data_IF_628118246359
#
_entry.id   IF_628118246359
#
_cell.length_a   1.000
_cell.length_b   1.000
_cell.length_c   1.000
_cell.angle_alpha   90.00
_cell.angle_beta   90.00
_cell.angle_gamma   90.00
#
_symmetry.space_group_name_H-M   'P 1'
#
loop_
_entity.id
_entity.type
_entity.pdbx_description
1 polymer ?
#
# COMPACT_ATOMS: atom_id res chain seq x y z
N UNK A 1 -59.43 -6.82 11.56
CA UNK A 1 -59.02 -7.09 10.25
C UNK A 1 -57.54 -7.86 11.12
N UNK A 2 -57.55 -9.21 10.68
CA UNK A 2 -56.55 -10.31 10.68
C UNK A 2 -55.10 -9.55 10.00
N UNK A 3 -54.41 -9.99 11.10
CA UNK A 3 -52.72 -9.18 11.22
C UNK A 3 -52.70 -10.60 10.02
N UNK A 4 -52.06 -10.56 9.01
CA UNK A 4 -51.36 -11.55 7.96
C UNK A 4 -50.03 -11.80 8.36
N UNK A 5 -49.84 -12.43 8.98
CA UNK A 5 -48.70 -13.10 10.05
C UNK A 5 -47.87 -14.12 8.93
N UNK A 6 -46.63 -13.55 8.44
CA UNK A 6 -46.24 -14.15 7.88
C UNK A 6 -44.78 -14.92 8.15
N UNK A 7 -44.56 -16.18 7.81
CA UNK A 7 -43.82 -16.99 9.07
C UNK A 7 -42.69 -17.74 7.38
N UNK A 8 -41.40 -17.53 7.70
CA UNK A 8 -40.59 -18.73 6.90
C UNK A 8 -39.87 -19.70 7.79
N UNK A 9 -39.81 -21.06 7.13
CA UNK A 9 -39.30 -22.23 7.67
C UNK A 9 -37.99 -22.37 6.96
N UNK A 10 -36.94 -23.24 7.09
CA UNK A 10 -35.70 -23.32 6.69
C UNK A 10 -35.48 -24.58 6.81
N UNK A 11 -35.55 -25.07 5.38
CA UNK A 11 -35.11 -26.50 5.02
C UNK A 11 -33.77 -27.16 5.61
N UNK A 12 -33.82 -27.76 6.54
CA UNK A 12 -32.62 -28.41 7.72
C UNK A 12 -31.82 -29.11 6.41
N UNK A 13 -30.45 -29.09 6.37
CA UNK A 13 -29.29 -29.60 5.93
C UNK A 13 -28.58 -30.00 7.15
N UNK A 14 -28.45 -30.11 7.81
CA UNK A 14 -27.45 -30.30 8.91
C UNK A 14 -27.96 -30.07 10.52
N UNK A 15 -26.85 -30.54 11.44
CA UNK A 15 -27.37 -30.68 12.55
C UNK A 15 -26.31 -29.42 13.80
N UNK A 16 -27.41 -27.96 13.19
CA UNK A 16 -27.10 -26.88 13.54
C UNK A 16 -27.68 -26.16 15.02
N UNK A 17 -26.86 -25.79 15.83
CA UNK A 17 -28.28 -24.76 16.50
C UNK A 17 -28.71 -23.51 15.82
N UNK A 18 -29.74 -24.10 14.72
CA UNK A 18 -29.75 -22.35 14.20
C UNK A 18 -31.23 -23.14 14.57
N UNK A 19 -31.93 -21.98 14.40
CA UNK A 19 -33.25 -21.64 14.30
C UNK A 19 -33.83 -21.87 13.18
N UNK A 20 -35.00 -22.64 13.47
CA UNK A 20 -35.92 -23.53 12.03
C UNK A 20 -37.01 -22.44 11.66
N UNK A 21 -37.20 -22.01 12.35
CA UNK A 21 -38.23 -20.81 12.25
C UNK A 21 -38.12 -19.19 12.76
N UNK A 22 -38.77 -18.17 11.28
CA UNK A 22 -38.78 -16.88 11.77
C UNK A 22 -39.63 -16.39 11.44
N UNK A 23 -40.78 -15.15 12.44
CA UNK A 23 -41.78 -14.45 11.64
C UNK A 23 -41.37 -13.07 11.07
N UNK A 24 -42.30 -13.33 10.05
CA UNK A 24 -41.92 -11.93 8.92
C UNK A 24 -42.69 -10.40 9.16
N UNK A 25 -42.01 -9.45 9.94
CA UNK A 25 -43.22 -8.55 9.69
C UNK A 25 -43.26 -7.61 8.84
N UNK A 26 -44.16 -7.45 7.99
CA UNK A 26 -44.61 -6.47 6.80
C UNK A 26 -44.46 -5.02 7.10
N UNK A 27 -44.04 -4.02 6.70
CA UNK A 27 -43.56 -2.91 6.39
C UNK A 27 -44.25 -2.49 5.72
N UNK A 28 -45.51 -1.52 6.05
CA UNK A 28 -46.71 -1.06 5.21
C UNK A 28 -45.95 0.11 4.66
N UNK A 29 -45.13 1.16 5.07
CA UNK A 29 -44.36 2.65 5.08
C UNK A 29 -42.94 2.24 5.00
N UNK A 30 -42.72 2.16 3.62
CA UNK A 30 -41.63 2.43 3.60
C UNK A 30 -40.88 3.19 1.78
N UNK A 31 -39.94 4.21 1.77
CA UNK A 31 -39.38 4.43 0.57
C UNK A 31 -38.92 3.80 -0.48
N UNK A 32 -39.95 4.21 -1.62
CA UNK A 32 -39.57 3.47 -2.91
C UNK A 32 -38.58 2.99 -3.00
N UNK A 33 -37.63 2.07 -2.95
CA UNK A 33 -36.52 1.32 -3.70
C UNK A 33 -37.01 0.61 -5.28
N UNK A 34 -35.59 0.61 -5.71
CA UNK A 34 -35.60 -0.39 -6.98
C UNK A 34 -33.96 -1.67 -7.08
N UNK A 35 -34.31 -2.52 -7.66
CA UNK A 35 -33.54 -2.93 -7.89
C UNK A 35 -32.62 -3.00 -9.15
N UNK A 36 -31.22 -3.12 -8.86
CA UNK A 36 -30.38 -3.30 -9.99
C UNK A 36 -29.22 -4.61 -10.10
N UNK A 37 -29.00 -4.92 -11.17
CA UNK A 37 -27.97 -5.96 -11.12
C UNK A 37 -27.01 -5.90 -12.19
N UNK A 38 -25.48 -5.76 -11.38
CA UNK A 38 -24.36 -6.12 -12.34
C UNK A 38 -23.86 -7.53 -12.57
N UNK A 39 -24.08 -7.49 -14.12
CA UNK A 39 -23.59 -8.88 -14.39
C UNK A 39 -21.66 -8.55 -14.27
N UNK A 40 -20.83 -10.18 -14.31
CA UNK A 40 -19.35 -9.98 -14.30
C UNK A 40 -18.54 -9.54 -15.65
N UNK A 41 -19.36 -9.43 -16.74
CA UNK A 41 -18.68 -8.33 -17.66
C UNK A 41 -18.95 -6.70 -17.79
N UNK A 42 -19.46 -6.40 -16.18
CA UNK A 42 -20.15 -5.13 -16.19
C UNK A 42 -21.03 -4.43 -16.77
N UNK A 43 -22.31 -5.21 -17.28
CA UNK A 43 -23.60 -5.12 -17.74
C UNK A 43 -24.41 -4.48 -16.95
N UNK A 44 -24.97 -3.43 -17.17
CA UNK A 44 -25.72 -3.05 -15.65
C UNK A 44 -27.06 -3.08 -16.45
N UNK A 45 -28.15 -4.07 -15.44
CA UNK A 45 -29.42 -4.35 -15.48
C UNK A 45 -30.24 -3.73 -14.73
N UNK A 46 -31.73 -2.60 -14.90
CA UNK A 46 -33.28 -2.90 -13.74
C UNK A 46 -33.83 -4.09 -13.95
N UNK A 47 -33.53 -4.84 -12.78
CA UNK A 47 -34.17 -6.23 -12.08
C UNK A 47 -35.97 -5.33 -11.64
N UNK A 48 -35.90 -4.53 -10.88
CA UNK A 48 -37.48 -4.40 -10.73
C UNK A 48 -37.78 -3.28 -9.43
N UNK A 49 -39.42 -3.34 -9.17
CA UNK A 49 -39.22 -2.24 -7.83
C UNK A 49 -39.58 -3.41 -6.52
N UNK A 50 -39.22 -2.63 -5.63
CA UNK A 50 -39.57 -3.46 -4.50
C UNK A 50 -40.74 -3.13 -3.75
N UNK A 51 -41.63 -4.11 -3.89
CA UNK A 51 -43.27 -4.17 -3.45
C UNK A 51 -43.58 -4.22 -2.23
N UNK A 52 -42.57 -5.23 -1.27
CA UNK A 52 -42.97 -5.31 0.32
C UNK A 52 -41.24 -5.29 0.96
N UNK A 53 -41.74 -4.80 1.96
CA UNK A 53 -40.52 -4.68 2.68
C UNK A 53 -40.65 -5.63 3.98
N UNK A 54 -40.14 -6.67 4.39
CA UNK A 54 -40.40 -7.78 5.56
C UNK A 54 -38.81 -7.56 6.28
N UNK A 55 -39.17 -7.57 7.93
CA UNK A 55 -38.13 -7.56 8.88
C UNK A 55 -38.65 -8.78 9.27
N UNK A 56 -36.90 -9.83 9.41
CA UNK A 56 -37.36 -11.17 9.97
C UNK A 56 -37.13 -11.21 11.27
N UNK A 57 -37.69 -11.76 12.27
CA UNK A 57 -37.43 -12.08 13.96
C UNK A 57 -37.38 -13.36 13.84
N UNK A 58 -36.71 -13.74 14.71
CA UNK A 58 -36.75 -15.54 15.42
C UNK A 58 -37.94 -15.68 15.93
N UNK A 59 -38.59 -16.86 15.69
CA UNK A 59 -40.02 -17.28 15.80
C UNK A 59 -39.45 -17.75 17.70
N UNK A 60 -40.68 -17.01 18.13
CA UNK A 60 -40.68 -17.94 20.17
C UNK A 60 -40.61 -19.67 19.91
N UNK A 61 -40.93 -20.28 19.05
CA UNK A 61 -40.73 -22.07 18.69
C UNK A 61 -39.25 -22.27 18.60
N UNK A 62 -38.38 -21.34 18.89
CA UNK A 62 -37.13 -21.79 18.89
C UNK A 62 -35.88 -20.55 19.50
N UNK A 63 -36.92 -20.01 20.71
CA UNK A 63 -35.85 -19.15 21.17
C UNK A 63 -34.69 -19.15 22.10
N UNK A 64 -34.94 -20.12 22.45
CA UNK A 64 -33.70 -20.68 23.11
C UNK A 64 -32.86 -21.34 22.78
N UNK A 65 -32.95 -22.06 21.61
CA UNK A 65 -31.82 -22.09 20.37
C UNK A 65 -31.09 -20.83 20.13
N UNK A 66 -31.80 -19.87 19.31
CA UNK A 66 -30.99 -18.73 19.15
C UNK A 66 -30.52 -18.24 20.50
N UNK A 67 -30.99 -17.95 21.74
CA UNK A 67 -29.97 -17.53 22.70
C UNK A 67 -29.00 -17.86 23.07
N UNK A 68 -29.02 -19.77 22.72
CA UNK A 68 -27.51 -20.20 23.00
C UNK A 68 -26.69 -19.67 21.76
N UNK A 69 -27.04 -19.57 20.57
CA UNK A 69 -26.76 -19.16 18.88
C UNK A 69 -25.72 -17.63 20.03
N UNK A 70 -26.43 -16.54 20.03
CA UNK A 70 -26.05 -15.82 20.58
C UNK A 70 -24.71 -15.41 21.24
N UNK A 71 -24.95 -16.01 22.70
CA UNK A 71 -23.84 -16.19 23.27
C UNK A 71 -22.84 -16.91 22.77
N UNK A 72 -22.87 -18.06 21.61
CA UNK A 72 -21.50 -18.53 21.21
C UNK A 72 -21.04 -17.71 20.44
N UNK A 73 -21.52 -16.79 19.32
CA UNK A 73 -21.24 -15.77 18.80
C UNK A 73 -20.48 -14.84 19.77
N UNK A 74 -21.39 -14.15 20.46
CA UNK A 74 -20.22 -13.39 21.80
C UNK A 74 -19.49 -14.45 22.06
N UNK A 75 -19.21 -14.92 22.55
CA UNK A 75 -18.22 -15.81 22.96
C UNK A 75 -16.58 -15.84 22.12
N UNK A 76 -17.42 -16.62 20.74
CA UNK A 76 -16.08 -16.21 19.82
C UNK A 76 -15.65 -14.76 19.35
N UNK A 77 -16.68 -14.01 19.38
CA UNK A 77 -15.97 -12.55 19.23
C UNK A 77 -15.21 -11.30 20.29
N UNK A 78 -15.40 -12.19 21.87
CA UNK A 78 -14.84 -11.82 22.19
C UNK A 78 -13.16 -12.55 23.04
N UNK A 79 -13.21 -13.67 21.72
CA UNK A 79 -11.32 -14.12 21.41
C UNK A 79 -10.50 -13.38 20.75
N UNK A 80 -9.73 -12.76 21.73
CA UNK A 80 -9.03 -11.69 21.13
C UNK A 80 -7.83 -12.65 20.06
N UNK A 81 -7.80 -12.90 19.31
CA UNK A 81 -7.11 -13.14 17.77
C UNK A 81 -5.46 -12.90 18.26
N UNK A 82 -5.08 -11.39 18.94
CA UNK A 82 -3.89 -10.86 18.86
C UNK A 82 -3.86 -11.31 20.60
N UNK A 83 -2.57 -11.80 20.91
CA UNK A 83 -1.81 -12.68 22.71
C UNK A 83 -1.15 -11.41 22.23
N UNK A 84 -0.79 -10.82 24.16
CA UNK A 84 0.51 -10.27 23.93
C UNK A 84 1.32 -11.29 24.83
N UNK A 85 2.30 -11.33 24.48
CA UNK A 85 3.34 -12.16 24.74
C UNK A 85 4.17 -11.28 25.80
N UNK A 86 4.75 -11.85 27.14
CA UNK A 86 5.62 -11.64 28.03
C UNK A 86 6.63 -11.93 27.66
N UNK A 87 7.26 -10.99 27.89
CA UNK A 87 8.97 -11.39 27.17
C UNK A 87 9.90 -11.67 28.38
N UNK A 88 9.51 -12.89 28.72
CA UNK A 88 10.45 -13.74 30.15
C UNK A 88 11.99 -13.50 30.37
N UNK A 89 12.69 -12.73 29.75
CA UNK A 89 13.79 -12.22 29.78
C UNK A 89 13.79 -10.68 29.55
N UNK A 90 13.75 -9.92 30.97
CA UNK A 90 13.93 -9.05 31.10
C UNK A 90 14.73 -7.85 31.11
N UNK A 91 16.18 -8.55 31.42
CA UNK A 91 17.25 -7.67 31.04
C UNK A 91 17.40 -6.68 30.33
N UNK A 92 17.24 -5.63 30.87
CA UNK A 92 17.50 -3.83 30.79
C UNK A 92 18.10 -3.43 29.36
N UNK A 93 19.13 -4.25 28.96
CA UNK A 93 19.71 -3.83 27.76
C UNK A 93 18.93 -4.25 26.49
N UNK A 94 18.04 -5.23 26.53
CA UNK A 94 17.39 -5.52 25.43
C UNK A 94 16.28 -4.18 25.39
N UNK A 95 15.57 -4.02 26.15
CA UNK A 95 14.32 -2.94 26.40
C UNK A 95 14.61 -1.36 26.40
N UNK A 96 15.42 -1.21 26.64
CA UNK A 96 16.31 0.09 26.34
C UNK A 96 16.55 0.69 24.83
N UNK A 97 15.37 1.24 24.29
CA UNK A 97 15.61 1.91 22.77
C UNK A 97 16.49 2.93 23.12
N UNK A 98 17.84 2.50 22.16
CA UNK A 98 18.67 3.25 21.97
C UNK A 98 18.89 4.29 21.48
N UNK A 99 18.62 5.59 21.79
CA UNK A 99 18.57 6.67 20.93
C UNK A 99 19.37 7.00 19.46
N UNK A 100 19.15 7.07 18.79
CA UNK A 100 20.00 6.56 17.20
C UNK A 100 20.57 5.97 16.37
N UNK A 101 19.68 4.08 16.83
CA UNK A 101 20.28 3.03 16.11
C UNK A 101 18.58 2.24 16.07
N UNK A 102 17.28 3.10 15.81
CA UNK A 102 16.31 1.76 15.39
C UNK A 102 16.11 1.41 13.88
N UNK A 103 17.55 1.09 13.34
CA UNK A 103 17.27 0.57 12.00
C UNK A 103 18.74 -0.53 11.74
N UNK A 104 19.11 -0.89 12.23
CA UNK A 104 20.32 -1.55 12.67
C UNK A 104 20.31 -3.33 12.75
N UNK A 105 18.98 -3.77 13.36
CA UNK A 105 18.71 -5.49 14.28
C UNK A 105 17.99 -5.91 13.42
N UNK A 106 18.37 -6.07 11.68
CA UNK A 106 17.64 -7.25 11.23
C UNK A 106 17.93 -8.49 11.56
N UNK A 107 17.24 -8.81 12.38
CA UNK A 107 17.84 -10.70 13.16
C UNK A 107 17.18 -11.27 11.92
N UNK A 108 18.30 -11.45 10.91
CA UNK A 108 17.70 -12.85 10.02
C UNK A 108 19.36 -13.25 9.69
N UNK A 109 19.14 -15.18 9.73
CA UNK A 109 20.27 -15.64 10.02
C UNK A 109 21.03 -15.45 7.99
N UNK A 110 21.74 -14.34 8.11
CA UNK A 110 22.25 -14.44 6.91
C UNK A 110 23.32 -14.68 6.94
N UNK A 111 24.61 -15.71 6.14
CA UNK A 111 25.82 -16.35 6.89
C UNK A 111 27.02 -15.06 6.20
N UNK A 112 27.89 -15.49 7.29
CA UNK A 112 29.27 -15.18 7.37
C UNK A 112 29.92 -14.99 6.06
N UNK A 113 29.39 -13.82 5.50
CA UNK A 113 30.61 -13.04 4.94
C UNK A 113 30.67 -11.64 4.79
N UNK A 114 32.21 -11.50 5.24
CA UNK A 114 33.12 -10.41 5.71
C UNK A 114 32.58 -9.39 4.37
N UNK A 115 31.79 -8.43 4.59
CA UNK A 115 32.16 -7.20 3.74
C UNK A 115 32.68 -6.58 5.16
N UNK A 116 33.48 -5.27 4.51
CA UNK A 116 33.61 -4.06 5.93
C UNK A 116 32.02 -3.37 5.79
N UNK A 117 31.96 -3.36 7.26
CA UNK A 117 31.02 -2.54 8.01
C UNK A 117 30.80 -1.16 6.52
N UNK A 118 29.70 -0.66 6.63
CA UNK A 118 29.40 0.69 5.58
C UNK A 118 29.84 1.64 6.97
N UNK A 119 30.89 2.45 6.18
CA UNK A 119 31.33 3.62 7.34
C UNK A 119 30.41 4.30 7.57
N UNK A 120 29.53 4.74 8.63
CA UNK A 120 28.61 5.46 8.98
C UNK A 120 28.85 6.83 7.80
N UNK A 121 27.44 7.13 7.12
CA UNK A 121 27.24 8.41 6.58
C UNK A 121 27.53 9.30 7.41
N UNK A 122 28.70 10.19 7.28
CA UNK A 122 28.95 10.88 8.01
C UNK A 122 28.14 12.16 6.67
N UNK A 123 27.28 13.23 8.23
CA UNK A 123 26.74 14.32 7.70
C UNK A 123 27.98 15.17 7.12
N UNK A 124 28.26 14.75 5.90
CA UNK A 124 28.89 15.30 5.11
C UNK A 124 28.07 16.14 4.49
N UNK A 125 27.87 17.99 5.06
CA UNK A 125 27.12 18.63 4.24
C UNK A 125 27.82 18.31 2.63
N UNK A 126 26.68 17.83 1.77
CA UNK A 126 26.81 17.60 0.63
C UNK A 126 26.87 19.18 0.45
N UNK A 127 27.83 19.94 0.55
CA UNK A 127 28.30 21.48 -0.18
C UNK A 127 27.72 21.20 -2.07
N UNK A 128 27.03 22.19 -2.15
CA UNK A 128 26.45 22.29 -3.46
C UNK A 128 27.41 23.08 -4.56
N UNK A 129 28.27 22.29 -5.26
CA UNK A 129 29.26 22.31 -6.31
C UNK A 129 28.58 23.13 -7.28
N UNK A 130 29.78 23.81 -7.78
CA UNK A 130 29.65 25.04 -8.76
C UNK A 130 28.38 24.35 -9.65
N UNK A 131 27.56 24.95 -10.63
CA UNK A 131 26.89 24.59 -11.64
C UNK A 131 27.90 24.28 -12.67
N UNK A 132 28.76 24.96 -13.17
CA UNK A 132 29.45 24.55 -14.67
C UNK A 132 30.63 23.82 -14.10
N UNK A 133 31.18 22.96 -13.15
CA UNK A 133 31.56 21.86 -12.59
C UNK A 133 30.79 20.85 -12.52
N UNK A 134 29.75 20.98 -12.40
CA UNK A 134 28.57 19.98 -12.14
C UNK A 134 28.45 19.41 -13.74
N UNK A 135 28.01 20.36 -14.60
CA UNK A 135 27.66 20.04 -15.95
C UNK A 135 28.80 19.32 -16.56
N UNK A 136 30.10 19.92 -16.87
CA UNK A 136 31.14 19.16 -17.22
C UNK A 136 31.40 17.42 -16.43
N UNK A 137 31.01 17.62 -15.29
CA UNK A 137 31.07 16.12 -14.87
C UNK A 137 29.56 15.43 -15.03
N UNK A 138 28.28 15.60 -15.64
CA UNK A 138 27.38 14.90 -16.17
C UNK A 138 27.72 15.01 -17.64
N UNK A 139 28.72 15.62 -18.20
CA UNK A 139 28.72 15.26 -19.85
C UNK A 139 29.18 13.85 -19.73
N UNK A 140 30.71 13.86 -18.75
CA UNK A 140 31.82 13.34 -19.07
C UNK A 140 30.67 11.56 -18.82
N UNK A 141 30.03 11.86 -17.88
CA UNK A 141 29.33 10.45 -17.09
C UNK A 141 27.94 10.19 -17.97
N UNK A 142 27.35 10.72 -19.20
CA UNK A 142 26.62 10.69 -20.11
C UNK A 142 27.50 9.75 -21.12
N UNK A 143 29.09 10.42 -21.37
CA UNK A 143 29.91 9.73 -22.43
C UNK A 143 30.06 8.40 -22.26
N UNK A 144 29.82 7.52 -20.43
CA UNK A 144 30.15 6.60 -20.33
C UNK A 144 28.82 5.53 -20.38
N UNK A 145 27.53 5.86 -20.26
CA UNK A 145 26.54 5.49 -20.90
C UNK A 145 25.30 6.52 -20.83
N UNK A 146 24.61 6.29 -21.93
CA UNK A 146 23.59 7.49 -22.39
C UNK A 146 22.21 7.76 -21.54
N UNK A 147 21.81 6.21 -20.88
CA UNK A 147 20.80 6.61 -19.78
C UNK A 147 21.35 6.44 -18.66
N UNK A 148 20.57 7.35 -17.44
CA UNK A 148 21.49 7.57 -16.27
C UNK A 148 19.96 7.75 -15.34
N UNK A 149 20.15 7.06 -13.85
CA UNK A 149 19.31 6.80 -13.07
C UNK A 149 19.36 8.06 -12.10
N UNK A 150 18.70 8.73 -11.56
CA UNK A 150 18.72 10.01 -10.55
C UNK A 150 19.58 9.71 -9.22
N UNK A 151 18.68 8.20 -8.90
CA UNK A 151 19.76 7.42 -7.86
C UNK A 151 21.05 7.61 -8.12
N UNK A 152 21.39 7.15 -9.43
CA UNK A 152 22.91 6.98 -9.64
C UNK A 152 23.73 8.18 -10.06
N UNK A 153 23.34 9.16 -10.21
CA UNK A 153 23.87 10.24 -10.61
C UNK A 153 23.96 11.01 -9.09
N UNK A 154 23.11 11.31 -7.85
CA UNK A 154 23.52 11.26 -6.91
C UNK A 154 24.40 10.68 -5.85
N UNK A 155 24.73 9.49 -6.34
CA UNK A 155 25.99 8.30 -5.79
C UNK A 155 27.19 8.59 -6.98
N UNK A 156 27.25 9.24 -7.54
CA UNK A 156 28.49 9.37 -8.52
C UNK A 156 28.73 11.28 -8.35
N UNK A 157 28.06 11.83 -8.54
CA UNK A 157 28.49 13.18 -8.33
C UNK A 157 28.42 13.73 -6.52
N UNK A 158 27.62 12.78 -5.67
CA UNK A 158 27.52 13.67 -3.97
C UNK A 158 26.26 14.83 -4.10
N UNK A 159 26.07 14.95 -4.91
CA UNK A 159 25.23 16.37 -5.08
C UNK A 159 23.77 16.10 -4.68
N UNK A 160 23.01 17.44 -3.56
CA UNK A 160 21.51 17.12 -3.26
C UNK A 160 20.71 16.93 -4.56
N UNK A 161 19.43 16.09 -4.02
CA UNK A 161 18.43 15.71 -5.50
C UNK A 161 18.04 16.99 -5.77
N UNK A 162 17.46 17.95 -5.03
CA UNK A 162 17.41 19.47 -5.24
C UNK A 162 17.80 19.84 -6.56
N UNK A 163 19.31 20.19 -6.21
CA UNK A 163 19.98 20.79 -6.86
C UNK A 163 20.37 19.86 -8.23
N UNK A 164 20.48 18.80 -7.85
CA UNK A 164 20.46 18.05 -9.51
C UNK A 164 19.22 17.90 -10.32
N UNK A 165 17.79 17.92 -9.87
CA UNK A 165 16.81 17.75 -10.82
C UNK A 165 16.69 19.26 -11.28
N UNK A 166 16.92 20.49 -10.61
CA UNK A 166 17.57 21.69 -11.27
C UNK A 166 18.18 21.79 -12.75
N UNK A 167 19.25 21.48 -12.29
CA UNK A 167 20.58 20.91 -14.04
C UNK A 167 19.97 20.33 -14.69
N UNK A 168 19.40 18.86 -14.39
CA UNK A 168 18.88 17.60 -15.20
C UNK A 168 17.83 18.41 -16.06
N UNK A 169 16.63 19.42 -15.26
CA UNK A 169 15.81 19.96 -15.97
C UNK A 169 16.34 21.17 -17.19
N UNK A 170 17.14 21.69 -16.99
CA UNK A 170 17.97 22.65 -18.13
C UNK A 170 18.30 21.60 -19.16
N UNK A 171 19.66 20.61 -18.85
CA UNK A 171 20.68 19.99 -20.00
C UNK A 171 19.84 18.49 -20.41
N UNK A 172 18.95 18.00 -19.53
CA UNK A 172 18.18 16.32 -19.69
C UNK A 172 16.62 16.57 -20.06
N UNK A 173 16.39 15.73 -20.80
CA UNK A 173 15.30 14.88 -21.34
C UNK A 173 14.87 13.67 -19.94
N UNK A 174 14.16 13.77 -19.44
CA UNK A 174 13.25 13.05 -18.42
C UNK A 174 12.04 11.94 -19.25
N UNK A 175 12.81 10.67 -19.09
CA UNK A 175 11.83 9.92 -19.95
C UNK A 175 11.12 9.38 -18.72
N UNK A 176 9.64 9.01 -19.28
CA UNK A 176 8.82 8.80 -18.37
C UNK A 176 7.84 7.38 -18.41
N UNK A 177 8.58 6.79 -20.01
CA UNK A 177 7.63 5.71 -20.21
C UNK A 177 8.72 4.89 -20.94
N UNK A 178 8.61 3.57 -21.36
CA UNK A 178 9.45 2.18 -21.96
C UNK A 178 10.01 1.94 -21.08
N UNK A 179 11.04 0.99 -21.59
CA UNK A 179 12.01 0.28 -20.70
C UNK A 179 13.08 1.29 -20.18
N UNK A 180 13.12 2.37 -20.55
CA UNK A 180 14.10 3.14 -19.96
C UNK A 180 13.44 4.52 -19.14
N UNK A 181 12.21 3.77 -18.30
CA UNK A 181 11.51 5.27 -17.35
C UNK A 181 12.22 5.32 -16.43
N UNK A 182 12.38 6.45 -15.84
CA UNK A 182 13.13 7.05 -14.63
C UNK A 182 14.90 7.40 -14.92
N UNK A 183 15.10 7.47 -16.07
CA UNK A 183 16.28 7.49 -16.66
C UNK A 183 16.27 8.81 -17.17
N UNK A 184 17.23 9.92 -16.96
CA UNK A 184 17.33 11.08 -17.70
C UNK A 184 18.70 10.84 -18.83
N UNK A 185 18.58 11.85 -19.96
CA UNK A 185 18.95 11.40 -21.08
C UNK A 185 19.21 12.98 -21.42
N UNK A 186 20.83 13.08 -21.92
CA UNK A 186 21.05 14.71 -22.57
C UNK A 186 20.35 14.89 -23.56
N UNK A 187 19.86 16.25 -23.95
CA UNK A 187 19.05 16.92 -24.89
C UNK A 187 20.40 16.59 -26.36
N UNK A 188 19.74 15.65 -27.22
CA UNK A 188 20.78 15.81 -28.80
C UNK A 188 21.01 17.19 -29.08
N UNK A 189 20.56 18.34 -28.80
CA UNK A 189 21.55 19.41 -28.91
C UNK A 189 22.83 19.62 -28.40
N UNK A 190 22.88 19.16 -26.94
CA UNK A 190 24.24 19.20 -26.54
C UNK A 190 25.51 17.87 -26.29
N UNK A 191 24.93 16.72 -27.21
CA UNK A 191 25.66 15.60 -27.76
C UNK A 191 26.81 16.05 -28.36
N UNK A 192 26.65 17.49 -29.05
CA UNK A 192 27.62 17.63 -30.61
C UNK A 192 28.76 18.56 -29.67
N UNK A 193 28.76 19.18 -28.72
CA UNK A 193 29.25 20.61 -28.43
C UNK A 193 30.54 20.04 -27.66
N UNK A 194 31.38 18.63 -27.60
CA UNK A 194 32.48 18.15 -26.80
C UNK A 194 33.63 18.29 -27.84
N UNK A 195 33.16 18.57 -29.41
CA UNK A 195 34.18 18.76 -30.16
C UNK A 195 34.71 20.54 -30.57
N UNK A 196 34.12 21.40 -30.35
CA UNK A 196 34.24 22.64 -30.72
C UNK A 196 34.99 23.82 -29.45
N UNK A 197 35.03 23.09 -28.09
CA UNK A 197 35.65 23.58 -26.85
C UNK A 197 37.04 23.54 -26.66
N UNK A 198 37.94 22.68 -27.67
CA UNK A 198 38.90 22.30 -27.25
C UNK A 198 40.20 22.93 -28.26
N UNK A 199 39.46 23.89 -28.98
CA UNK A 199 40.58 24.85 -30.45
C UNK A 199 40.50 26.01 -29.88
N UNK A 200 40.25 26.75 -28.95
CA UNK A 200 40.66 28.00 -28.55
C UNK A 200 40.76 28.41 -27.45
N UNK A 201 41.86 28.08 -26.90
CA UNK A 201 42.56 29.35 -25.75
C UNK A 201 43.96 28.28 -25.81
N UNK A 202 44.88 29.07 -26.69
CA UNK A 202 46.64 29.20 -26.35
C UNK A 202 47.18 30.11 -25.26
#
# INVERSE_FOLDING_TARGET
>A
QSNLEFKMEMAQTGNGNTPKSYSLNMFKDFVPMCVFSESNQGKLSCEGKVGHKFDMEPHSDNLVNYGKLCRERTQKSMIKNRKLMVLANDNGMSMRPLPGLVGLMSSGPKQKEKKPLPVKPSDMKRTRRDRRELENILFKLFERQPNWSLKNLMQETDQPEQFLKEILNDLCFYNKRGPNQGTHELKPEYKKSTEDADATAT
#
